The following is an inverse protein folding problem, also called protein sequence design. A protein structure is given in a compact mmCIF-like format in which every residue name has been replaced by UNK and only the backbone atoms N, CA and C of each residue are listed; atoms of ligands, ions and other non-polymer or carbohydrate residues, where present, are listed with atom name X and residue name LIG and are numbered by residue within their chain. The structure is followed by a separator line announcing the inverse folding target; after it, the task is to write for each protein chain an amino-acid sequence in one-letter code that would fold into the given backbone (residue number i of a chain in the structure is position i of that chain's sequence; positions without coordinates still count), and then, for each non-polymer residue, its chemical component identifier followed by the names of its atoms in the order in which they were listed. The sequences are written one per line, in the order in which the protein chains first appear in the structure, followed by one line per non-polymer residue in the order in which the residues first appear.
data_IF_372427558137
#
_entry.id   IF_372427558137
#
_cell.length_a   1.000
_cell.length_b   1.000
_cell.length_c   1.000
_cell.angle_alpha   90.00
_cell.angle_beta   90.00
_cell.angle_gamma   90.00
#
_symmetry.space_group_name_H-M   'P 1'
#
loop_
_entity.id
_entity.type
_entity.pdbx_description
1 polymer ?
#
# COMPACT_ATOMS: atom_id res chain seq x y z
N UNK A 1 4.82 2.46 -9.57
CA UNK A 1 3.86 1.80 -10.34
C UNK A 1 4.32 1.62 -11.90
N UNK A 2 3.64 2.15 -12.91
CA UNK A 2 3.55 1.32 -14.20
C UNK A 2 5.12 0.61 -14.99
N UNK A 3 6.21 1.54 -14.31
CA UNK A 3 7.61 1.09 -14.79
C UNK A 3 8.09 -0.13 -13.83
N UNK A 4 7.72 0.04 -12.77
CA UNK A 4 8.17 -1.09 -12.44
C UNK A 4 7.42 -2.84 -12.44
N UNK A 5 5.88 -2.74 -13.22
CA UNK A 5 5.20 -3.56 -13.60
C UNK A 5 5.76 -3.97 -14.86
N UNK A 6 5.85 -2.68 -15.51
CA UNK A 6 6.55 -3.29 -17.10
C UNK A 6 8.01 -4.07 -17.09
N UNK A 7 8.54 -3.74 -15.93
CA UNK A 7 10.27 -4.20 -15.98
C UNK A 7 9.71 -5.73 -15.18
N UNK A 8 8.76 -6.22 -14.11
CA UNK A 8 8.10 -7.34 -13.85
C UNK A 8 7.86 -8.08 -15.28
N UNK A 9 6.91 -7.53 -15.82
CA UNK A 9 6.79 -8.56 -17.22
C UNK A 9 7.85 -8.65 -18.64
N UNK A 10 8.62 -7.42 -18.47
CA UNK A 10 9.47 -7.52 -19.73
C UNK A 10 11.08 -8.27 -19.20
N UNK A 11 11.36 -8.40 -17.88
CA UNK A 11 12.84 -8.79 -17.32
C UNK A 11 12.67 -9.71 -16.27
N UNK A 12 11.72 -9.39 -15.26
CA UNK A 12 11.84 -9.97 -14.30
C UNK A 12 10.32 -11.02 -13.80
N UNK A 13 9.53 -12.05 -14.83
CA UNK A 13 8.86 -12.77 -14.78
C UNK A 13 8.09 -13.25 -12.73
N UNK A 14 9.57 -13.80 -12.02
CA UNK A 14 9.31 -14.35 -11.16
C UNK A 14 8.99 -12.92 -9.88
N UNK A 15 9.03 -11.43 -9.87
CA UNK A 15 9.13 -10.72 -9.15
C UNK A 15 7.78 -10.73 -9.18
N UNK A 16 7.13 -10.04 -7.78
CA UNK A 16 5.84 -9.43 -7.63
C UNK A 16 6.36 -7.94 -7.12
N UNK A 17 5.51 -7.58 -7.74
CA UNK A 17 5.71 -5.95 -7.42
C UNK A 17 3.66 -5.20 -7.27
N UNK A 18 4.14 -3.88 -6.33
CA UNK A 18 3.09 -3.62 -6.37
C UNK A 18 3.19 -2.46 -5.69
N UNK A 19 1.94 -1.46 -5.56
CA UNK A 19 2.18 -0.01 -5.09
C UNK A 19 1.27 0.05 -3.25
N UNK A 20 1.41 1.20 -2.60
CA UNK A 20 0.56 1.52 -1.49
C UNK A 20 0.53 2.63 -1.27
N UNK A 21 -0.43 3.62 -1.21
CA UNK A 21 -0.33 5.14 -0.68
C UNK A 21 -0.40 5.13 0.71
N UNK A 22 -0.14 6.49 1.27
CA UNK A 22 0.12 6.49 2.84
C UNK A 22 -0.39 7.89 2.80
N UNK A 23 -1.83 8.28 3.59
CA UNK A 23 -1.84 9.02 4.40
C UNK A 23 -0.64 10.44 4.91
N UNK A 24 -1.30 11.78 4.46
CA UNK A 24 -0.01 12.27 5.42
C UNK A 24 -0.18 12.13 6.95
N UNK A 25 1.19 12.11 7.57
CA UNK A 25 1.54 12.37 9.00
C UNK A 25 0.64 13.42 9.45
N UNK A 26 0.15 13.52 10.87
CA UNK A 26 0.44 14.63 11.92
C UNK A 26 0.91 15.98 11.75
N UNK A 27 2.27 15.88 11.29
CA UNK A 27 3.41 16.86 11.57
C UNK A 27 3.11 17.93 9.92
N UNK A 28 2.49 17.07 8.89
CA UNK A 28 2.29 17.61 7.74
C UNK A 28 1.06 18.75 7.46
N UNK A 29 0.15 18.32 8.77
CA UNK A 29 -1.15 18.83 8.44
C UNK A 29 -1.27 20.02 9.27
N UNK A 30 -0.52 20.35 10.27
CA UNK A 30 -0.70 21.26 11.80
C UNK A 30 -1.39 22.66 11.50
N UNK A 31 -1.26 22.68 9.87
CA UNK A 31 -2.82 24.07 9.85
C UNK A 31 -3.26 23.76 8.46
N UNK A 32 -3.79 22.83 8.74
CA UNK A 32 -4.79 22.09 7.41
C UNK A 32 -5.54 21.20 8.40
N UNK A 33 -6.50 21.86 8.67
CA UNK A 33 -7.49 21.29 9.63
C UNK A 33 -8.44 20.28 8.93
N UNK A 34 -8.74 20.05 8.23
CA UNK A 34 -9.96 18.96 7.45
C UNK A 34 -8.75 18.65 6.48
N UNK A 35 -7.97 18.64 6.69
CA UNK A 35 -6.88 17.66 5.86
C UNK A 35 -6.83 15.91 6.43
N UNK A 36 -7.33 14.94 6.13
CA UNK A 36 -6.70 13.67 6.84
C UNK A 36 -5.39 13.13 7.03
N UNK A 37 -4.81 12.80 8.31
CA UNK A 37 -3.13 12.10 8.73
C UNK A 37 -3.48 11.14 9.68
N UNK A 38 -2.14 10.62 9.61
CA UNK A 38 -2.24 9.26 10.01
C UNK A 38 -0.46 9.51 11.32
N UNK A 39 -0.95 9.30 11.93
CA UNK A 39 0.82 8.86 12.71
C UNK A 39 1.72 8.38 12.41
N UNK A 40 2.83 8.56 12.14
CA UNK A 40 3.69 7.55 11.95
C UNK A 40 3.72 6.18 12.19
N UNK A 41 3.56 6.29 13.86
CA UNK A 41 3.50 4.64 14.56
C UNK A 41 2.41 3.73 13.65
N UNK A 42 0.87 4.14 13.15
CA UNK A 42 -0.08 3.53 12.59
C UNK A 42 0.61 3.05 11.50
N UNK A 43 1.11 4.20 10.50
CA UNK A 43 1.42 4.40 9.03
C UNK A 43 2.68 2.74 9.50
N UNK A 44 3.66 2.85 9.98
CA UNK A 44 4.31 1.85 10.23
C UNK A 44 3.83 0.41 10.25
N UNK A 45 3.12 0.60 11.50
CA UNK A 45 2.22 -1.08 11.86
C UNK A 45 1.25 -1.78 10.51
N UNK A 46 0.97 -0.52 9.88
CA UNK A 46 -0.37 -0.52 8.56
C UNK A 46 0.71 -1.44 7.51
N UNK A 47 1.71 -0.89 7.22
CA UNK A 47 2.80 -1.21 6.32
C UNK A 47 3.60 -2.99 6.96
N UNK A 48 3.88 -3.13 7.90
CA UNK A 48 4.42 -4.05 8.31
C UNK A 48 3.56 -5.26 8.33
N UNK A 49 1.77 -4.96 8.60
CA UNK A 49 0.97 -5.75 8.70
C UNK A 49 0.64 -6.40 7.30
N UNK A 50 0.73 -5.12 6.20
CA UNK A 50 0.51 -5.62 4.79
C UNK A 50 1.74 -6.30 4.15
N UNK A 51 2.87 -6.33 4.46
CA UNK A 51 4.45 -7.07 4.03
C UNK A 51 3.83 -8.54 4.75
N UNK A 52 3.29 -8.63 5.99
CA UNK A 52 3.31 -9.83 6.50
C UNK A 52 2.44 -10.54 5.62
N UNK A 53 1.02 -9.80 5.69
CA UNK A 53 -0.02 -10.49 4.45
C UNK A 53 0.59 -11.67 3.16
N UNK A 54 1.56 -9.91 2.27
CA UNK A 54 2.04 -10.74 1.11
C UNK A 54 2.54 -11.75 1.49
N UNK A 55 3.61 -12.01 2.39
CA UNK A 55 4.68 -13.08 2.91
C UNK A 55 3.33 -14.28 2.96
N UNK A 56 2.50 -14.23 4.15
CA UNK A 56 1.53 -15.30 4.68
C UNK A 56 0.82 -15.66 3.26
N UNK A 57 0.38 -14.90 2.49
CA UNK A 57 -0.84 -15.44 1.29
C UNK A 57 0.21 -15.53 0.06
N UNK A 58 1.14 -15.72 0.13
CA UNK A 58 1.93 -15.85 -1.23
C UNK A 58 1.11 -15.68 -2.44
N UNK A 59 0.44 -16.28 -3.77
CA UNK A 59 0.01 -15.78 -4.67
C UNK A 59 -1.82 -15.74 -4.51
N UNK A 60 -2.11 -16.00 -3.26
CA UNK A 60 -3.54 -16.06 -3.04
C UNK A 60 -3.94 -14.48 -2.66
N UNK A 61 -4.58 -13.62 -3.64
CA UNK A 61 -5.57 -12.82 -2.57
C UNK A 61 -6.88 -13.36 -2.50
N UNK A 62 -7.37 -12.99 -0.84
CA UNK A 62 -8.64 -12.78 -0.17
C UNK A 62 -9.81 -12.46 -1.65
N UNK A 63 -10.44 -12.98 -2.06
CA UNK A 63 -11.92 -13.20 -2.40
C UNK A 63 -12.67 -12.53 -1.80
N UNK A 64 -12.73 -10.81 -1.47
CA UNK A 64 -13.38 -10.03 -0.96
C UNK A 64 -13.58 -9.00 -1.52
N UNK A 65 -14.97 -8.34 -1.43
CA UNK A 65 -15.58 -7.04 -2.08
C UNK A 65 -14.38 -5.89 -1.27
N UNK A 66 -13.52 -5.38 -1.89
CA UNK A 66 -12.55 -4.56 -1.72
C UNK A 66 -12.61 -2.84 -2.35
N UNK A 67 -13.22 -2.85 -3.42
CA UNK A 67 -14.09 -2.26 -4.34
C UNK A 67 -15.02 -1.25 -3.81
N UNK A 68 -15.33 -0.12 -4.48
CA UNK A 68 -16.58 1.10 -4.02
C UNK A 68 -16.90 1.34 -5.23
N UNK A 69 -18.88 1.35 -5.32
CA UNK A 69 -19.30 2.07 -6.49
C UNK A 69 -19.14 3.70 -6.10
N UNK A 70 -18.76 4.08 -7.02
CA UNK A 70 -18.34 5.89 -7.14
C UNK A 70 -19.24 6.23 -8.31
#
# INVERSE_FOLDING_TARGET
MYQALYLVEKKFPHIKAGFMHIPYMMEQVVNRPTTPAMSLVDIRRGIEAAIGAIIEHGDQDLKLVGGETH
#
